data_IF_802470498256
#
_entry.id   IF_802470498256
#
_cell.length_a   1.000
_cell.length_b   1.000
_cell.length_c   1.000
_cell.angle_alpha   90.00
_cell.angle_beta   90.00
_cell.angle_gamma   90.00
#
_symmetry.space_group_name_H-M   'P 1'
#
loop_
_entity.id
_entity.type
_entity.pdbx_description
1 polymer ?
#
# COMPACT_ATOMS: atom_id res chain seq x y z
N UNK A 1 -12.47 46.33 10.73
CA UNK A 1 -11.48 45.25 10.99
C UNK A 1 -11.66 43.70 10.14
N UNK A 2 -11.29 44.30 9.30
CA UNK A 2 -11.85 43.42 8.45
C UNK A 2 -10.97 42.38 6.80
N UNK A 3 -9.60 42.93 7.12
CA UNK A 3 -8.31 42.54 6.39
C UNK A 3 -7.61 41.51 6.25
N UNK A 4 -7.91 40.96 7.55
CA UNK A 4 -6.42 39.84 7.78
C UNK A 4 -7.02 38.61 7.36
N UNK A 5 -8.44 38.15 7.83
CA UNK A 5 -9.44 36.70 7.75
C UNK A 5 -9.29 36.72 5.90
N UNK A 6 -9.40 37.69 5.13
CA UNK A 6 -9.35 37.96 3.83
C UNK A 6 -7.64 37.55 3.32
N UNK A 7 -6.71 37.60 3.86
CA UNK A 7 -5.11 37.72 3.69
C UNK A 7 -4.75 36.28 3.54
N UNK A 8 -5.19 35.47 4.63
CA UNK A 8 -4.84 33.91 4.91
C UNK A 8 -5.71 33.31 4.08
N UNK A 9 -6.96 33.73 3.42
CA UNK A 9 -7.31 32.88 2.81
C UNK A 9 -6.86 32.86 1.65
N UNK A 10 -6.82 34.30 1.10
CA UNK A 10 -6.14 34.32 -0.64
C UNK A 10 -4.85 33.76 -0.42
N UNK A 11 -3.23 33.79 0.70
CA UNK A 11 -2.26 32.96 0.70
C UNK A 11 -2.64 31.46 0.60
N UNK A 12 -3.64 30.94 0.81
CA UNK A 12 -4.14 29.50 0.84
C UNK A 12 -4.35 29.36 -0.82
N UNK A 13 -5.30 29.71 -1.03
CA UNK A 13 -6.00 30.00 -2.44
C UNK A 13 -5.10 30.31 -3.21
N UNK A 14 -3.63 31.25 -3.12
CA UNK A 14 -2.46 31.10 -4.01
C UNK A 14 -1.65 30.13 -4.80
N UNK A 15 -1.75 29.27 -3.67
CA UNK A 15 -1.05 27.38 -3.45
C UNK A 15 -1.75 26.81 -4.82
N UNK A 16 -3.17 27.21 -5.05
CA UNK A 16 -3.83 26.15 -6.21
C UNK A 16 -3.64 27.27 -7.50
N UNK A 17 -3.93 26.48 -8.95
CA UNK A 17 -3.35 27.08 -10.08
C UNK A 17 -4.81 28.13 -10.21
N UNK A 18 -4.63 28.84 -11.16
CA UNK A 18 -5.47 30.06 -10.99
C UNK A 18 -7.13 29.17 -11.51
N UNK A 19 -6.56 28.27 -12.41
CA UNK A 19 -8.07 26.97 -12.76
C UNK A 19 -8.76 26.28 -12.02
N UNK A 20 -8.05 26.08 -11.18
CA UNK A 20 -8.51 24.87 -9.66
C UNK A 20 -8.82 25.77 -9.09
N UNK A 21 -8.51 27.23 -8.54
CA UNK A 21 -9.01 28.10 -7.12
C UNK A 21 -10.77 27.89 -7.38
N UNK A 22 -11.72 27.90 -8.79
CA UNK A 22 -13.20 28.11 -8.53
C UNK A 22 -13.98 26.77 -8.48
N UNK A 23 -12.83 25.57 -8.77
CA UNK A 23 -13.34 24.25 -7.57
C UNK A 23 -13.24 24.49 -6.69
N UNK A 24 -11.99 24.91 -5.97
CA UNK A 24 -11.66 24.73 -4.37
C UNK A 24 -13.13 25.78 -3.85
N UNK A 25 -13.23 27.16 -4.55
CA UNK A 25 -14.18 28.02 -3.72
C UNK A 25 -15.75 27.84 -3.72
N UNK A 26 -15.95 27.26 -4.94
CA UNK A 26 -17.40 26.40 -5.28
C UNK A 26 -17.54 25.33 -4.45
N UNK A 27 -16.34 24.39 -4.04
CA UNK A 27 -16.92 23.23 -2.76
C UNK A 27 -17.82 23.63 -1.80
N UNK A 28 -18.05 24.60 -1.18
CA UNK A 28 -18.99 25.31 -0.32
C UNK A 28 -20.57 25.34 -0.79
N UNK A 29 -20.09 25.88 -1.86
CA UNK A 29 -21.92 26.06 -2.58
C UNK A 29 -22.38 24.89 -2.48
N UNK A 30 -21.97 23.39 -3.35
CA UNK A 30 -21.60 22.36 -3.70
C UNK A 30 -22.39 21.57 -2.46
N UNK A 31 -21.69 21.92 -1.77
CA UNK A 31 -21.94 20.98 -0.19
C UNK A 31 -23.50 21.74 0.60
N UNK A 32 -23.64 23.10 0.21
CA UNK A 32 -25.09 23.46 0.21
C UNK A 32 -26.29 23.13 -0.28
N UNK A 33 -25.76 22.36 -1.16
CA UNK A 33 -27.25 22.77 -2.66
C UNK A 33 -27.18 23.70 -3.31
N UNK A 34 -26.31 24.62 -4.01
CA UNK A 34 -26.76 26.00 -4.64
C UNK A 34 -26.23 25.58 -6.02
N UNK A 35 -26.54 25.60 -6.82
CA UNK A 35 -26.30 25.90 -8.52
C UNK A 35 -25.40 27.14 -8.48
N UNK A 36 -24.45 27.24 -9.27
CA UNK A 36 -23.66 27.88 -9.31
C UNK A 36 -23.78 29.36 -10.23
N UNK A 37 -25.30 29.58 -10.55
CA UNK A 37 -26.01 30.66 -11.34
C UNK A 37 -27.09 31.57 -10.17
N UNK A 38 -26.70 31.69 -8.82
CA UNK A 38 -27.27 32.45 -7.96
C UNK A 38 -26.71 32.99 -7.19
N UNK A 39 -26.65 34.47 -7.41
CA UNK A 39 -26.09 35.27 -6.43
C UNK A 39 -24.93 35.70 -5.17
N UNK A 40 -24.84 36.91 -5.61
CA UNK A 40 -23.45 36.86 -4.45
C UNK A 40 -24.15 37.16 -2.69
N UNK A 41 -22.95 36.65 -2.07
CA UNK A 41 -23.03 36.61 -0.75
C UNK A 41 -24.51 37.03 0.01
N UNK A 42 -25.45 35.76 0.73
CA UNK A 42 -25.67 35.65 1.79
C UNK A 42 -25.06 34.83 2.67
N UNK A 43 -24.78 36.09 3.50
CA UNK A 43 -23.74 36.40 5.08
C UNK A 43 -24.41 35.51 5.88
N UNK A 44 -23.87 34.76 6.26
CA UNK A 44 -24.27 33.59 7.61
C UNK A 44 -24.28 32.14 7.40
N UNK A 45 -24.22 31.49 6.05
CA UNK A 45 -24.26 30.31 5.99
C UNK A 45 -23.40 29.82 6.37
N UNK A 46 -23.35 28.32 7.36
CA UNK A 46 -22.70 27.32 7.64
C UNK A 46 -22.59 25.97 7.40
N UNK A 47 -21.64 25.38 6.93
CA UNK A 47 -21.76 24.25 6.83
C UNK A 47 -21.80 23.15 8.24
N UNK A 48 -22.94 21.88 8.24
CA UNK A 48 -23.00 21.07 8.92
C UNK A 48 -22.26 19.72 8.83
N UNK A 49 -22.29 18.88 10.26
CA UNK A 49 -21.56 17.55 9.52
C UNK A 49 -22.55 16.96 8.87
N UNK A 50 -24.37 17.25 9.23
CA UNK A 50 -25.31 16.60 7.96
C UNK A 50 -24.98 16.78 6.31
N UNK A 51 -24.49 18.22 6.58
CA UNK A 51 -24.26 18.60 4.77
C UNK A 51 -23.00 17.52 4.33
N UNK A 52 -21.76 16.79 5.06
CA UNK A 52 -20.80 16.04 4.21
C UNK A 52 -21.51 14.74 4.11
N UNK A 53 -22.63 14.05 4.89
CA UNK A 53 -22.99 12.63 5.14
C UNK A 53 -23.34 12.40 3.05
N UNK A 54 -24.14 13.60 2.43
CA UNK A 54 -24.52 12.48 1.16
C UNK A 54 -23.36 12.41 0.23
N UNK A 55 -22.64 13.43 0.52
CA UNK A 55 -20.64 13.55 -0.08
C UNK A 55 -19.96 12.18 0.50
N UNK A 56 -19.92 12.25 1.27
CA UNK A 56 -19.37 11.33 1.89
C UNK A 56 -19.41 9.75 2.46
N UNK A 57 -20.92 9.95 2.71
CA UNK A 57 -21.18 8.26 3.26
C UNK A 57 -20.91 7.03 2.34
N UNK A 58 -21.14 6.94 0.97
CA UNK A 58 -20.43 5.72 0.32
C UNK A 58 -19.63 5.33 0.52
N UNK A 59 -18.23 6.18 0.78
CA UNK A 59 -16.85 5.41 0.76
C UNK A 59 -16.48 6.25 2.41
N UNK A 60 -16.73 6.48 3.38
CA UNK A 60 -16.54 7.06 4.92
C UNK A 60 -17.59 6.24 5.66
N UNK A 61 -16.87 6.07 6.67
CA UNK A 61 -17.93 5.70 8.10
C UNK A 61 -18.17 7.11 8.62
N UNK A 62 -19.15 6.85 9.60
CA UNK A 62 -19.91 8.08 10.23
C UNK A 62 -18.73 8.70 11.35
N UNK A 63 -18.14 8.00 11.72
CA UNK A 63 -16.49 8.16 12.35
C UNK A 63 -15.93 9.05 11.24
N UNK A 64 -15.31 8.46 10.70
CA UNK A 64 -14.81 9.29 9.39
C UNK A 64 -14.58 10.65 8.84
N UNK A 65 -16.53 11.06 8.62
CA UNK A 65 -17.19 12.07 8.38
C UNK A 65 -16.86 12.96 9.75
N UNK A 66 -17.47 12.18 11.12
CA UNK A 66 -16.66 13.28 11.89
C UNK A 66 -15.60 13.92 12.13
N UNK A 67 -14.75 13.45 12.16
CA UNK A 67 -13.35 13.35 12.03
C UNK A 67 -13.00 14.59 11.05
N UNK A 68 -13.65 14.48 10.01
CA UNK A 68 -13.44 15.35 8.84
C UNK A 68 -13.81 16.39 9.25
N UNK A 69 -15.12 16.91 9.48
CA UNK A 69 -15.91 17.46 10.18
C UNK A 69 -14.99 18.69 11.36
N UNK A 70 -14.63 17.97 12.23
CA UNK A 70 -13.48 17.98 13.54
C UNK A 70 -12.47 19.10 12.72
N UNK A 71 -11.76 18.40 11.89
CA UNK A 71 -10.72 19.23 11.46
C UNK A 71 -10.87 20.05 10.50
N UNK A 72 -12.28 20.71 9.78
CA UNK A 72 -12.88 21.59 9.19
C UNK A 72 -13.03 22.89 10.12
N UNK A 73 -13.81 22.63 11.39
CA UNK A 73 -13.71 23.48 12.77
C UNK A 73 -12.54 23.76 13.37
N UNK A 74 -11.34 22.97 13.01
CA UNK A 74 -10.31 23.54 14.38
C UNK A 74 -9.37 24.58 13.01
N UNK A 75 -9.79 25.04 11.92
CA UNK A 75 -8.97 25.74 11.29
C UNK A 75 -9.40 27.58 11.80
N UNK A 76 -8.28 27.84 11.57
CA UNK A 76 -8.18 29.14 12.25
C UNK A 76 -8.17 30.30 10.84
N UNK A 77 -9.11 30.88 10.11
CA UNK A 77 -8.90 31.50 8.97
C UNK A 77 -8.24 33.22 9.38
N UNK A 78 -7.82 33.38 10.60
CA UNK A 78 -7.10 34.32 10.93
C UNK A 78 -8.06 35.85 12.00
N UNK A 79 -9.03 35.05 12.76
CA UNK A 79 -9.37 35.68 13.51
C UNK A 79 -10.13 35.33 14.66
N UNK A 80 -11.79 35.78 15.03
CA UNK A 80 -12.06 35.65 16.88
C UNK A 80 -12.73 33.84 16.27
N UNK A 81 -11.85 32.79 17.53
CA UNK A 81 -12.43 31.38 17.19
C UNK A 81 -14.03 31.78 17.46
N UNK A 82 -14.79 30.61 16.23
CA UNK A 82 -16.13 30.74 16.46
C UNK A 82 -16.81 30.24 17.72
N UNK A 83 -17.90 30.34 17.82
CA UNK A 83 -18.40 30.16 18.94
C UNK A 83 -18.99 28.51 19.07
N UNK A 84 -18.75 27.62 19.93
CA UNK A 84 -19.29 26.18 19.61
C UNK A 84 -20.42 25.75 19.07
N UNK A 85 -20.47 25.31 18.04
CA UNK A 85 -21.84 24.75 17.39
C UNK A 85 -21.96 25.75 16.24
N UNK A 86 -21.06 26.67 16.20
CA UNK A 86 -21.13 27.59 14.91
C UNK A 86 -20.97 26.56 13.54
N UNK A 87 -20.77 25.68 13.25
CA UNK A 87 -20.97 25.09 12.02
C UNK A 87 -19.35 25.31 11.30
N UNK A 88 -19.20 25.14 10.25
CA UNK A 88 -18.13 25.98 9.54
C UNK A 88 -18.16 26.52 8.71
N UNK A 89 -17.33 27.76 8.52
CA UNK A 89 -17.05 28.97 7.91
C UNK A 89 -16.81 28.28 6.20
N UNK A 90 -16.88 29.54 4.91
CA UNK A 90 -16.37 29.20 4.10
C UNK A 90 -15.10 29.61 3.83
N UNK A 91 -14.38 30.49 4.42
CA UNK A 91 -12.87 30.62 5.42
C UNK A 91 -11.98 29.36 5.44
N UNK A 92 -12.61 28.57 6.36
CA UNK A 92 -12.76 27.55 7.33
C UNK A 92 -12.06 26.48 6.18
N UNK A 93 -13.54 26.15 5.29
CA UNK A 93 -13.00 25.57 4.54
C UNK A 93 -11.93 25.20 3.35
N UNK A 94 -11.76 26.70 2.80
CA UNK A 94 -10.68 27.11 2.14
C UNK A 94 -9.32 26.70 2.66
N UNK A 95 -9.24 27.19 3.56
CA UNK A 95 -7.56 26.96 4.50
C UNK A 95 -7.78 25.53 4.42
N UNK A 96 -8.90 24.61 5.17
CA UNK A 96 -8.80 23.18 5.34
C UNK A 96 -8.59 22.35 3.96
N UNK A 97 -9.08 22.84 2.70
CA UNK A 97 -8.83 22.19 1.79
C UNK A 97 -7.11 22.32 0.89
N UNK A 98 -6.62 23.71 1.16
CA UNK A 98 -5.81 24.07 0.80
C UNK A 98 -4.32 23.08 1.82
N UNK A 99 -4.74 23.23 3.24
CA UNK A 99 -3.86 22.72 4.22
C UNK A 99 -3.81 21.63 3.79
N UNK A 100 -4.93 20.47 3.53
CA UNK A 100 -4.81 18.87 3.41
C UNK A 100 -4.17 18.90 2.00
N UNK A 101 -4.83 19.49 0.97
CA UNK A 101 -4.24 19.42 -0.76
C UNK A 101 -3.56 19.43 -0.77
N UNK A 102 -2.69 20.52 -0.26
CA UNK A 102 -1.33 21.58 -0.81
C UNK A 102 -0.34 21.55 0.72
N UNK A 103 -0.73 21.40 1.45
CA UNK A 103 -0.04 22.01 2.90
C UNK A 103 0.99 20.84 3.25
N UNK A 104 2.67 21.33 3.90
CA UNK A 104 3.30 20.60 4.79
C UNK A 104 2.77 20.01 5.89
N UNK A 105 3.97 19.15 6.03
CA UNK A 105 3.65 17.87 7.32
C UNK A 105 3.17 19.60 8.73
N UNK A 106 4.04 19.99 8.86
CA UNK A 106 3.68 21.31 9.64
C UNK A 106 1.93 21.69 10.03
N UNK A 107 1.96 22.09 8.39
CA UNK A 107 0.46 22.60 8.82
C UNK A 107 -1.04 21.51 9.09
N UNK A 108 -0.24 20.04 7.84
CA UNK A 108 -1.11 18.88 8.41
C UNK A 108 -1.30 18.48 10.02
N UNK A 109 -0.07 18.73 10.66
CA UNK A 109 -0.11 18.19 12.14
C UNK A 109 -1.24 18.45 13.00
N UNK A 110 -1.51 20.07 12.84
CA UNK A 110 -2.56 20.54 13.56
C UNK A 110 -3.96 19.61 13.25
N UNK A 111 -4.04 19.44 11.70
CA UNK A 111 -5.27 18.95 11.54
C UNK A 111 -5.91 17.89 12.29
N UNK A 112 -4.15 17.28 11.51
CA UNK A 112 -4.69 15.43 12.07
C UNK A 112 -4.84 15.02 13.56
N UNK A 113 -4.24 16.37 14.36
CA UNK A 113 -4.66 15.95 15.86
C UNK A 113 -5.78 16.50 16.02
N UNK A 114 -6.35 17.32 15.50
CA UNK A 114 -7.91 17.39 15.42
C UNK A 114 -8.71 16.54 15.32
N UNK A 115 -8.18 15.55 14.21
CA UNK A 115 -8.89 15.02 13.72
C UNK A 115 -9.13 13.20 14.34
N UNK A 116 -7.89 13.45 15.13
CA UNK A 116 -7.51 12.04 16.09
C UNK A 116 -8.43 12.04 17.09
N UNK A 117 -8.50 13.26 17.69
CA UNK A 117 -9.07 13.18 19.07
C UNK A 117 -10.23 14.03 19.46
N UNK A 118 -10.76 14.33 17.96
CA UNK A 118 -11.60 15.66 18.27
C UNK A 118 -11.30 16.87 18.93
N UNK A 119 -12.60 17.47 19.38
CA UNK A 119 -12.20 18.69 20.22
C UNK A 119 -11.62 18.49 21.48
N UNK A 120 -10.36 19.06 21.58
CA UNK A 120 -9.47 18.87 22.69
C UNK A 120 -8.63 19.35 22.91
N UNK A 121 -7.36 18.51 24.03
CA UNK A 121 -6.14 20.00 24.33
C UNK A 121 -4.84 19.93 23.80
N UNK A 122 -4.91 19.06 22.25
CA UNK A 122 -3.86 19.19 21.43
C UNK A 122 -2.91 18.07 21.43
N UNK A 123 -3.12 16.97 22.42
CA UNK A 123 -2.80 15.55 22.57
C UNK A 123 -3.64 14.22 22.31
N UNK A 124 -3.04 13.60 21.27
CA UNK A 124 -3.63 11.89 21.45
C UNK A 124 -3.07 10.84 21.91
N UNK A 125 -3.73 10.13 22.11
CA UNK A 125 -3.13 8.35 22.56
C UNK A 125 -2.74 7.80 21.23
N UNK A 126 -1.80 7.06 21.24
CA UNK A 126 -1.73 5.93 20.30
C UNK A 126 -2.98 5.61 19.84
N UNK A 127 -3.53 4.77 20.62
CA UNK A 127 -4.83 4.08 19.79
C UNK A 127 -5.55 5.01 19.45
N UNK A 128 -6.40 6.39 19.98
CA UNK A 128 -6.68 6.92 19.09
C UNK A 128 -6.27 7.72 17.57
N UNK A 129 -4.73 7.58 17.54
CA UNK A 129 -4.48 7.68 16.25
C UNK A 129 -4.75 6.38 15.40
N UNK A 130 -4.53 5.50 16.03
CA UNK A 130 -4.12 3.56 15.19
C UNK A 130 -5.66 3.90 14.91
N UNK A 131 -7.19 4.37 15.46
CA UNK A 131 -8.11 4.19 15.48
C UNK A 131 -8.50 5.06 14.32
N UNK A 132 -8.07 6.58 14.38
CA UNK A 132 -8.03 7.35 13.04
C UNK A 132 -7.44 6.36 11.48
N UNK A 133 -6.66 5.94 11.71
CA UNK A 133 -5.82 5.55 10.33
C UNK A 133 -6.88 4.44 10.20
N UNK A 134 -7.29 3.55 11.47
CA UNK A 134 -8.52 2.51 10.38
C UNK A 134 -9.55 3.09 9.79
N UNK A 135 -9.80 4.11 10.31
CA UNK A 135 -11.29 4.76 9.29
C UNK A 135 -10.41 5.20 8.19
N UNK A 136 -9.23 6.05 8.16
CA UNK A 136 -8.90 6.24 6.82
C UNK A 136 -8.40 5.33 5.51
N UNK A 137 -7.70 4.00 6.46
CA UNK A 137 -7.22 3.12 5.57
C UNK A 137 -8.58 2.56 4.98
N UNK A 138 -9.77 2.00 5.58
CA UNK A 138 -11.03 1.61 5.32
C UNK A 138 -11.79 2.27 4.34
N UNK A 139 -11.71 4.06 4.37
CA UNK A 139 -12.14 5.06 3.93
C UNK A 139 -11.34 4.57 1.90
N UNK A 140 -10.39 5.01 2.11
CA UNK A 140 -9.43 4.47 0.94
C UNK A 140 -9.74 3.02 0.22
N UNK A 141 -9.78 2.07 1.21
CA UNK A 141 -10.28 0.57 0.24
C UNK A 141 -11.63 1.29 0.01
N UNK A 142 -12.25 1.73 0.02
CA UNK A 142 -14.13 2.21 -0.18
C UNK A 142 -14.00 2.73 -1.39
N UNK A 143 -13.50 4.24 -1.57
CA UNK A 143 -12.89 4.55 -2.50
C UNK A 143 -12.40 4.00 -3.78
N UNK A 144 -11.27 2.98 -3.60
CA UNK A 144 -11.13 2.28 -4.76
C UNK A 144 -12.48 1.44 -4.86
N UNK A 145 -12.85 0.94 -4.38
CA UNK A 145 -14.32 -0.12 -4.49
C UNK A 145 -15.01 0.71 -5.24
N UNK A 146 -15.83 1.53 -5.00
CA UNK A 146 -16.45 2.58 -5.05
C UNK A 146 -16.39 3.12 -6.82
N UNK A 147 -14.72 3.43 -6.75
CA UNK A 147 -14.64 4.11 -8.13
C UNK A 147 -14.00 3.32 -9.09
N UNK A 148 -14.13 2.29 -8.67
CA UNK A 148 -13.63 0.88 -9.64
C UNK A 148 -12.63 1.21 -10.09
N UNK A 149 -11.78 1.26 -8.96
CA UNK A 149 -10.58 1.59 -9.49
C UNK A 149 -9.44 0.12 -9.00
N UNK A 150 -9.90 -1.26 -9.07
CA UNK A 150 -10.01 -2.39 -8.93
C UNK A 150 -8.24 -3.01 -9.75
N UNK A 151 -8.44 -2.47 -10.65
CA UNK A 151 -7.11 -2.91 -11.53
C UNK A 151 -7.76 -4.34 -12.13
N UNK A 152 -8.35 -5.07 -11.56
CA UNK A 152 -9.13 -6.71 -11.86
C UNK A 152 -8.42 -7.40 -10.43
N UNK A 153 -8.59 -6.69 -9.90
CA UNK A 153 -8.57 -7.49 -8.46
C UNK A 153 -10.49 -7.59 -7.88
N UNK A 154 -10.82 -9.04 -7.21
CA UNK A 154 -11.92 -9.17 -7.21
C UNK A 154 -12.04 -9.07 -5.12
N UNK A 155 -12.57 -7.76 -4.38
CA UNK A 155 -12.37 -8.15 -2.97
C UNK A 155 -13.43 -8.89 -2.65
N UNK A 156 -14.40 -9.74 -3.62
CA UNK A 156 -15.58 -11.08 -2.93
C UNK A 156 -14.69 -11.94 -2.87
N UNK A 157 -13.82 -12.30 -3.62
CA UNK A 157 -13.11 -13.14 -3.82
C UNK A 157 -11.37 -13.37 -2.92
N UNK A 158 -11.05 -12.11 -2.08
CA UNK A 158 -9.88 -12.35 -1.21
C UNK A 158 -10.11 -12.09 -0.09
N UNK A 159 -9.30 -12.19 0.64
CA UNK A 159 -9.13 -12.08 2.27
C UNK A 159 -9.88 -10.90 2.67
N UNK A 160 -10.12 -10.79 4.05
CA UNK A 160 -11.26 -9.58 4.66
C UNK A 160 -10.48 -8.85 4.90
N UNK A 161 -10.73 -7.72 3.70
CA UNK A 161 -9.86 -6.33 4.52
C UNK A 161 -10.02 -5.82 6.08
N UNK A 162 -10.88 -6.06 6.53
CA UNK A 162 -11.38 -5.85 8.17
C UNK A 162 -10.00 -6.19 8.91
N UNK A 163 -9.45 -7.04 8.46
CA UNK A 163 -8.14 -7.40 9.38
C UNK A 163 -7.23 -6.59 8.74
N UNK A 164 -6.98 -6.20 7.00
CA UNK A 164 -5.88 -5.75 6.56
C UNK A 164 -5.55 -3.79 6.96
N UNK A 165 -6.92 -3.66 7.03
CA UNK A 165 -6.88 -2.05 7.56
C UNK A 165 -6.66 -2.18 8.97
N UNK A 166 -6.83 -2.98 9.68
CA UNK A 166 -5.98 -2.64 10.77
C UNK A 166 -4.76 -2.90 11.19
N UNK A 167 -4.19 -3.94 10.69
CA UNK A 167 -2.75 -4.37 10.53
C UNK A 167 -2.14 -3.27 9.49
N UNK A 168 -2.42 -2.63 8.67
CA UNK A 168 -2.16 -1.53 7.59
C UNK A 168 -1.82 0.02 8.95
N UNK A 169 -2.58 0.22 9.41
CA UNK A 169 -2.90 1.32 10.52
C UNK A 169 -1.90 0.91 11.71
N UNK A 170 -1.58 0.08 11.96
CA UNK A 170 -0.97 -0.30 13.35
C UNK A 170 1.02 -0.38 12.49
N UNK A 171 0.62 -1.10 11.22
CA UNK A 171 2.52 -0.31 10.45
C UNK A 171 2.44 1.34 10.36
N UNK A 172 1.30 1.67 9.61
CA UNK A 172 1.51 3.20 9.51
C UNK A 172 1.77 4.13 10.55
N UNK A 173 1.28 3.44 11.62
CA UNK A 173 1.72 4.10 13.37
C UNK A 173 2.90 3.77 13.72
N UNK A 174 3.68 2.58 13.12
CA UNK A 174 4.59 1.76 14.20
C UNK A 174 5.93 2.93 14.50
N UNK A 175 6.17 4.02 13.10
CA UNK A 175 7.20 4.94 13.71
C UNK A 175 6.68 5.89 14.01
N UNK A 176 5.62 6.34 14.86
CA UNK A 176 5.44 7.08 15.72
C UNK A 176 6.57 7.18 16.77
N UNK A 177 6.22 8.55 17.43
CA UNK A 177 7.87 8.72 18.32
C UNK A 177 7.04 9.31 19.77
N UNK A 178 6.07 8.59 20.58
CA UNK A 178 4.98 9.11 21.49
C UNK A 178 5.98 9.48 22.73
N UNK A 179 5.56 10.26 23.31
CA UNK A 179 6.19 10.50 24.76
C UNK A 179 5.95 9.14 25.63
N UNK A 180 6.67 8.89 27.16
CA UNK A 180 6.90 7.95 28.00
C UNK A 180 5.27 7.67 28.14
N UNK A 181 3.94 8.32 28.25
CA UNK A 181 2.64 7.90 28.43
C UNK A 181 2.12 7.31 27.04
N UNK A 182 2.83 7.18 25.88
CA UNK A 182 1.87 6.30 24.78
C UNK A 182 1.37 7.73 24.30
N UNK A 183 1.57 9.13 24.73
CA UNK A 183 0.60 9.99 24.11
C UNK A 183 1.67 11.12 22.76
N UNK A 184 0.91 11.49 21.93
CA UNK A 184 1.54 12.07 21.23
C UNK A 184 0.63 13.71 21.01
N UNK A 185 2.43 14.97 20.85
CA UNK A 185 1.76 16.23 20.45
C UNK A 185 1.68 16.48 19.06
N UNK A 186 1.63 17.74 18.75
CA UNK A 186 1.63 18.09 17.35
C UNK A 186 3.04 17.89 16.43
N UNK A 187 4.14 18.66 17.56
CA UNK A 187 5.64 18.13 16.75
C UNK A 187 6.37 16.61 16.24
N UNK A 188 5.78 15.59 17.37
CA UNK A 188 5.47 14.04 17.40
C UNK A 188 4.56 14.04 16.16
N UNK A 189 3.42 14.30 15.64
CA UNK A 189 2.84 13.90 14.93
C UNK A 189 3.20 15.10 13.06
N UNK A 190 3.92 15.84 13.05
CA UNK A 190 4.60 16.25 12.43
C UNK A 190 5.99 15.72 12.13
N UNK A 191 6.25 15.45 12.79
CA UNK A 191 7.81 14.48 12.43
C UNK A 191 7.78 12.93 11.81
N UNK A 192 6.39 12.50 12.43
CA UNK A 192 5.70 11.60 11.53
C UNK A 192 5.43 11.46 10.36
N UNK A 193 4.74 12.49 10.23
CA UNK A 193 4.08 12.74 8.80
C UNK A 193 4.70 13.00 7.68
N UNK A 194 5.90 13.63 8.26
CA UNK A 194 7.26 14.13 7.36
C UNK A 194 7.88 12.81 6.97
N UNK A 195 8.01 11.52 7.47
CA UNK A 195 8.25 10.30 7.20
C UNK A 195 7.49 9.54 6.56
N UNK A 196 6.11 9.21 6.89
CA UNK A 196 5.26 8.24 6.45
C UNK A 196 4.66 9.44 5.51
N UNK A 197 4.78 9.31 4.25
CA UNK A 197 3.95 10.61 3.71
C UNK A 197 3.20 9.72 2.78
N UNK A 198 2.69 8.27 2.92
CA UNK A 198 1.30 7.64 2.64
C UNK A 198 -0.10 8.02 3.04
N UNK A 199 0.38 8.40 4.48
CA UNK A 199 -1.17 9.01 5.09
C UNK A 199 -1.24 10.33 4.96
N UNK A 200 -0.44 11.27 3.84
CA UNK A 200 -0.95 12.43 3.82
C UNK A 200 -1.66 11.97 2.34
N UNK A 201 -1.03 11.27 1.36
CA UNK A 201 -1.62 10.44 0.39
C UNK A 201 -2.73 10.09 0.50
N UNK A 202 -3.33 9.11 1.09
CA UNK A 202 -4.46 8.67 1.90
C UNK A 202 -5.49 9.80 2.01
N UNK A 203 -5.39 10.65 2.59
CA UNK A 203 -5.62 11.88 2.98
C UNK A 203 -6.36 13.03 2.08
N UNK A 204 -5.57 12.82 1.32
CA UNK A 204 -5.98 13.97 -0.04
C UNK A 204 -6.88 13.18 -1.09
N UNK A 205 -6.59 11.65 -1.08
CA UNK A 205 -7.54 10.93 -1.55
C UNK A 205 -9.03 11.09 -1.16
N UNK A 206 -8.82 10.90 0.16
CA UNK A 206 -9.92 11.13 0.86
C UNK A 206 -11.00 12.12 0.72
N UNK A 207 -10.25 13.50 0.84
CA UNK A 207 -10.68 15.02 1.04
C UNK A 207 -11.31 15.04 -0.76
N UNK A 208 -9.93 14.82 -1.79
CA UNK A 208 -10.44 15.14 -2.93
C UNK A 208 -11.85 14.09 -3.50
N UNK A 209 -11.58 13.11 -3.42
CA UNK A 209 -12.84 12.31 -3.91
C UNK A 209 -14.37 12.36 -3.10
N UNK A 210 -13.95 12.57 -1.58
CA UNK A 210 -15.04 12.64 -0.89
C UNK A 210 -16.05 14.27 -0.74
N UNK A 211 -15.30 14.93 -1.12
CA UNK A 211 -15.86 16.24 -1.46
C UNK A 211 -16.26 16.58 -2.85
N UNK A 212 -15.47 15.76 -3.48
CA UNK A 212 -16.00 16.23 -5.21
C UNK A 212 -14.93 17.01 -5.50
N UNK A 213 -13.70 17.35 -5.22
CA UNK A 213 -12.37 18.40 -5.17
C UNK A 213 -11.65 17.93 -6.36
N UNK A 214 -12.16 18.04 -7.90
CA UNK A 214 -11.11 17.67 -8.73
C UNK A 214 -10.42 18.64 -9.62
N UNK A 215 -9.33 18.04 -9.10
CA UNK A 215 -7.84 19.22 -9.35
C UNK A 215 -7.37 18.39 -10.18
N UNK A 216 -6.99 19.32 -11.59
CA UNK A 216 -6.02 19.24 -12.91
C UNK A 216 -4.68 18.64 -12.46
N UNK A 217 -4.23 19.30 -11.43
CA UNK A 217 -2.65 19.30 -11.29
C UNK A 217 -2.33 18.00 -10.56
N UNK A 218 -3.36 17.15 -9.94
CA UNK A 218 -2.76 16.15 -9.23
C UNK A 218 -3.87 14.91 -9.10
N UNK A 219 -3.79 13.86 -10.72
CA UNK A 219 -4.61 12.81 -10.80
C UNK A 219 -4.42 11.95 -10.03
N UNK A 220 -5.78 11.20 -9.24
CA UNK A 220 -5.93 10.08 -7.83
C UNK A 220 -4.35 8.85 -8.06
N UNK A 221 -3.57 8.83 -7.25
CA UNK A 221 -2.70 8.28 -7.19
C UNK A 221 -3.12 6.65 -7.52
N UNK A 222 -2.24 6.09 -8.25
CA UNK A 222 -2.77 4.41 -8.42
C UNK A 222 -2.27 3.79 -7.47
N UNK A 223 -2.76 2.88 -6.68
CA UNK A 223 -3.24 1.87 -4.82
C UNK A 223 -2.56 0.68 -5.07
N UNK A 224 -3.24 0.00 -6.25
CA UNK A 224 -2.78 -1.29 -6.40
C UNK A 224 -2.80 -1.68 -7.87
N UNK A 225 -1.51 -2.57 -8.36
CA UNK A 225 -0.91 -3.15 -8.96
C UNK A 225 -2.24 -3.93 -10.46
N UNK A 226 -2.10 -3.91 -11.68
CA UNK A 226 -2.81 -4.32 -12.53
C UNK A 226 -2.89 -6.19 -11.99
N UNK A 227 -3.83 -6.82 -12.14
CA UNK A 227 -3.86 -8.35 -11.64
C UNK A 227 -4.33 -8.78 -13.36
N UNK A 228 -3.83 -9.78 -13.55
CA UNK A 228 -3.72 -10.41 -14.86
C UNK A 228 -4.37 -11.89 -14.80
N UNK A 229 -5.26 -12.39 -15.64
CA UNK A 229 -5.57 -13.72 -16.19
C UNK A 229 -5.80 -14.22 -14.86
N UNK A 230 -6.36 -13.98 -13.95
CA UNK A 230 -6.71 -14.70 -12.30
C UNK A 230 -7.72 -15.46 -12.63
N UNK A 231 -8.02 -16.85 -12.13
CA UNK A 231 -8.92 -17.66 -12.81
C UNK A 231 -9.90 -17.77 -11.18
N UNK A 232 -10.58 -16.43 -10.81
CA UNK A 232 -11.16 -15.61 -9.62
C UNK A 232 -12.54 -16.70 -9.35
N UNK A 233 -13.21 -17.37 -10.17
CA UNK A 233 -14.33 -18.31 -10.01
C UNK A 233 -13.64 -19.43 -8.98
N UNK A 234 -12.74 -19.86 -9.22
CA UNK A 234 -11.89 -21.08 -7.99
C UNK A 234 -10.98 -20.97 -6.71
N UNK A 235 -10.59 -18.94 -7.15
CA UNK A 235 -9.42 -18.93 -6.45
C UNK A 235 -9.68 -18.17 -5.23
N UNK A 236 -9.49 -18.48 -3.85
CA UNK A 236 -10.04 -17.71 -2.55
C UNK A 236 -8.75 -17.15 -2.42
N UNK A 237 -8.18 -15.57 -2.80
CA UNK A 237 -6.97 -15.17 -2.49
C UNK A 237 -6.46 -14.91 -1.33
N UNK A 238 -5.31 -14.90 -0.62
CA UNK A 238 -4.92 -14.72 0.28
C UNK A 238 -4.76 -13.37 0.84
N UNK A 239 -4.49 -12.71 -0.28
CA UNK A 239 -4.20 -11.00 -0.62
C UNK A 239 -5.45 -10.58 -0.18
N UNK A 240 -5.59 -9.41 0.48
CA UNK A 240 -6.76 -8.28 0.90
C UNK A 240 -6.31 -6.95 0.06
N UNK A 241 -7.03 -6.04 -0.29
CA UNK A 241 -6.70 -4.78 -0.47
C UNK A 241 -5.76 -3.86 0.20
N UNK A 242 -6.15 -3.98 1.83
CA UNK A 242 -4.47 -3.12 2.79
C UNK A 242 -3.21 -3.84 2.20
N UNK A 243 -3.00 -5.30 2.00
CA UNK A 243 -1.55 -5.69 2.02
C UNK A 243 -1.23 -5.48 0.24
N UNK A 244 -2.07 -5.73 -0.27
CA UNK A 244 -1.04 -4.87 -1.45
C UNK A 244 -1.35 -3.55 -1.80
N UNK A 245 -2.10 -2.72 -1.01
CA UNK A 245 -1.30 -1.36 -0.83
C UNK A 245 0.13 -1.06 -0.10
N UNK A 246 -0.03 -2.30 0.47
CA UNK A 246 1.36 -2.01 1.44
C UNK A 246 2.56 -2.67 0.55
N UNK A 247 1.87 -3.95 0.17
CA UNK A 247 3.29 -4.63 -0.61
C UNK A 247 4.05 -4.50 -1.60
N UNK A 248 2.91 -3.39 -2.66
CA UNK A 248 3.26 -3.32 -3.93
C UNK A 248 4.32 -1.71 -4.04
N UNK A 249 4.31 -1.28 -3.70
CA UNK A 249 5.51 -0.11 -3.18
C UNK A 249 6.66 -0.51 -2.92
N UNK A 250 6.85 -1.96 -2.09
CA UNK A 250 7.84 -2.26 -1.53
C UNK A 250 8.75 -3.13 -3.03
N UNK A 251 7.94 -3.52 -4.40
CA UNK A 251 8.88 -3.78 -4.94
C UNK A 251 9.31 -3.36 -6.14
N UNK A 252 10.27 -3.37 -6.49
CA UNK A 252 10.97 -2.71 -7.57
C UNK A 252 10.60 -1.87 -8.56
N UNK A 253 9.72 -2.76 -9.74
CA UNK A 253 8.73 -2.28 -10.75
C UNK A 253 7.09 -1.80 -10.10
N UNK A 254 7.13 -1.58 -9.00
CA UNK A 254 6.20 -0.93 -7.99
C UNK A 254 4.58 -1.47 -8.78
N UNK A 255 3.84 -0.32 -9.71
CA UNK A 255 2.68 -0.35 -10.04
C UNK A 255 2.29 -1.06 -11.22
N UNK A 256 3.38 -0.74 -11.99
CA UNK A 256 4.00 -0.97 -13.58
C UNK A 256 3.60 -2.54 -14.20
N UNK A 257 3.90 -3.08 -13.57
CA UNK A 257 3.80 -5.13 -13.99
C UNK A 257 2.59 -5.12 -13.31
N UNK A 258 1.81 -6.13 -14.23
CA UNK A 258 0.81 -6.80 -13.86
C UNK A 258 1.31 -8.14 -12.84
N UNK A 259 -0.04 -8.14 -12.07
CA UNK A 259 0.81 -9.23 -10.89
C UNK A 259 -0.32 -10.60 -11.65
N UNK A 260 0.32 -11.83 -11.72
CA UNK A 260 0.38 -13.07 -12.44
C UNK A 260 -0.09 -13.93 -11.71
N UNK A 261 -1.04 -14.73 -11.19
CA UNK A 261 -0.73 -15.78 -10.20
C UNK A 261 -0.53 -17.10 -11.29
N UNK A 262 0.68 -17.80 -11.02
CA UNK A 262 1.74 -18.64 -11.22
C UNK A 262 0.95 -20.03 -10.49
N UNK A 263 1.07 -20.02 -9.01
CA UNK A 263 0.57 -20.98 -8.49
C UNK A 263 -0.27 -21.01 -7.54
N UNK A 264 -1.00 -21.91 -6.73
CA UNK A 264 -1.97 -21.69 -5.49
C UNK A 264 -2.45 -23.55 -5.57
N UNK A 265 -2.18 -23.57 -4.16
CA UNK A 265 -2.78 -24.76 -3.80
C UNK A 265 -3.95 -25.25 -4.10
N UNK A 266 -4.86 -24.17 -3.97
CA UNK A 266 -6.20 -24.27 -3.77
C UNK A 266 -6.30 -24.58 -5.73
N UNK A 267 -5.56 -24.26 -6.55
CA UNK A 267 -5.72 -24.68 -8.05
C UNK A 267 -5.16 -25.95 -8.98
N UNK A 268 -3.71 -26.02 -8.09
CA UNK A 268 -2.85 -26.72 -8.58
C UNK A 268 -2.76 -27.86 -7.80
N UNK A 269 -3.00 -27.87 -6.65
CA UNK A 269 -3.14 -29.28 -5.75
C UNK A 269 -1.79 -29.10 -4.93
N UNK A 270 -1.24 -30.04 -3.66
CA UNK A 270 -0.41 -30.37 -3.20
C UNK A 270 1.02 -30.90 -4.14
N UNK A 271 1.77 -30.05 -4.32
CA UNK A 271 2.85 -31.33 -5.31
C UNK A 271 3.94 -29.63 -5.47
N UNK A 272 5.16 -30.21 -4.67
CA UNK A 272 6.25 -29.11 -4.71
C UNK A 272 7.10 -29.29 -6.12
N UNK A 273 7.02 -30.55 -7.11
CA UNK A 273 7.16 -30.25 -8.08
C UNK A 273 6.21 -29.61 -9.54
N UNK A 274 4.66 -29.54 -8.75
CA UNK A 274 4.16 -28.54 -9.52
C UNK A 274 4.59 -26.88 -9.60
N UNK A 275 4.86 -26.75 -7.95
CA UNK A 275 5.41 -25.06 -7.48
C UNK A 275 6.65 -25.07 -8.57
N UNK A 276 7.78 -25.53 -8.44
CA UNK A 276 8.51 -25.23 -9.62
C UNK A 276 8.43 -25.06 -10.83
N UNK A 277 7.33 -26.17 -11.63
CA UNK A 277 7.28 -26.26 -12.94
C UNK A 277 6.49 -24.73 -12.75
N UNK A 278 6.15 -24.34 -12.40
CA UNK A 278 4.67 -22.88 -11.96
C UNK A 278 5.91 -21.72 -12.39
N UNK A 279 6.95 -21.45 -11.20
CA UNK A 279 7.85 -21.02 -11.11
C UNK A 279 9.02 -20.87 -12.03
N UNK A 280 9.55 -21.52 -12.26
CA UNK A 280 11.06 -21.77 -12.92
C UNK A 280 10.63 -20.96 -14.44
N UNK A 281 11.62 -19.74 -14.19
CA UNK A 281 12.11 -19.35 -15.35
C UNK A 281 10.64 -18.05 -15.33
N UNK A 282 10.13 -17.52 -14.50
CA UNK A 282 9.08 -16.65 -14.75
C UNK A 282 9.24 -15.17 -14.02
N UNK A 283 11.16 -15.18 -13.80
CA UNK A 283 11.02 -13.84 -13.11
C UNK A 283 10.39 -13.62 -11.74
N UNK A 284 10.86 -12.08 -11.39
CA UNK A 284 10.31 -12.11 -9.99
C UNK A 284 9.32 -12.67 -9.17
N UNK A 285 9.26 -12.86 -8.35
CA UNK A 285 8.07 -13.55 -7.86
C UNK A 285 7.54 -13.01 -6.34
N UNK A 286 6.40 -12.87 -5.94
CA UNK A 286 5.92 -12.98 -4.33
C UNK A 286 5.74 -14.26 -4.07
N UNK A 287 6.01 -14.75 -3.19
CA UNK A 287 5.78 -15.73 -2.36
C UNK A 287 4.69 -15.92 -1.17
N UNK A 288 3.83 -16.51 -0.94
CA UNK A 288 2.63 -15.76 0.00
C UNK A 288 2.04 -17.66 0.49
N UNK A 289 2.79 -17.69 1.81
CA UNK A 289 2.10 -18.73 3.18
C UNK A 289 1.24 -19.09 3.89
N UNK A 290 0.52 -19.22 3.93
CA UNK A 290 -0.59 -19.38 5.50
C UNK A 290 -0.33 -20.75 6.07
N UNK A 291 0.23 -20.67 7.09
CA UNK A 291 0.57 -21.85 8.02
C UNK A 291 -1.11 -22.03 8.61
N UNK A 292 -0.76 -23.23 9.31
CA UNK A 292 -2.51 -24.59 9.90
C UNK A 292 -2.65 -23.53 11.36
N UNK A 293 -1.70 -22.41 11.69
CA UNK A 293 -2.17 -21.84 12.51
C UNK A 293 -2.53 -20.11 12.24
N UNK A 294 -3.01 -20.09 11.03
CA UNK A 294 -3.15 -18.66 10.58
C UNK A 294 -2.45 -17.88 10.55
N UNK A 295 -0.99 -18.11 10.75
CA UNK A 295 0.03 -16.91 10.11
C UNK A 295 -0.29 -16.81 9.16
N UNK A 296 0.41 -15.20 8.37
CA UNK A 296 -0.14 -15.49 6.61
C UNK A 296 1.35 -14.74 6.73
N UNK A 297 2.71 -15.05 5.78
CA UNK A 297 4.01 -14.72 5.82
C UNK A 297 4.40 -15.13 4.44
N UNK A 298 5.51 -14.37 4.09
CA UNK A 298 6.02 -14.63 2.36
C UNK A 298 7.11 -14.15 2.13
N UNK A 299 8.06 -14.18 0.93
CA UNK A 299 8.77 -13.40 0.78
C UNK A 299 8.71 -12.79 -1.18
N UNK A 300 9.62 -11.74 -1.57
CA UNK A 300 10.13 -11.47 -2.55
C UNK A 300 11.03 -12.14 -3.05
N UNK A 301 10.88 -12.75 -4.31
CA UNK A 301 12.17 -13.22 -4.90
C UNK A 301 12.83 -12.24 -6.33
N UNK A 302 13.78 -11.65 -6.13
CA UNK A 302 14.06 -10.88 -7.38
C UNK A 302 14.11 -11.57 -8.48
N UNK A 303 14.80 -13.11 -8.68
CA UNK A 303 15.13 -12.80 -9.98
C UNK A 303 14.05 -14.77 -10.12
N UNK A 304 13.97 -15.24 -11.34
CA UNK A 304 13.49 -16.45 -11.81
C UNK A 304 14.06 -17.46 -11.21
N UNK A 305 12.99 -18.00 -10.62
CA UNK A 305 13.61 -19.25 -9.72
C UNK A 305 14.69 -20.60 -10.92
N UNK A 306 15.69 -21.51 -10.25
CA UNK A 306 16.40 -21.79 -10.91
C UNK A 306 16.60 -23.28 -9.95
N UNK A 307 16.62 -24.25 -10.36
CA UNK A 307 16.99 -25.63 -9.65
C UNK A 307 18.16 -25.83 -9.91
N UNK A 308 19.23 -24.91 -8.35
CA UNK A 308 20.72 -25.79 -8.40
C UNK A 308 21.30 -25.90 -7.08
N UNK A 309 22.36 -26.19 -6.67
CA UNK A 309 22.76 -26.09 -5.46
C UNK A 309 23.18 -25.05 -4.47
N UNK A 310 23.22 -23.84 -5.43
CA UNK A 310 23.97 -22.78 -5.27
C UNK A 310 22.65 -21.51 -4.67
N UNK A 311 22.87 -21.07 -3.79
CA UNK A 311 22.07 -19.31 -3.53
C UNK A 311 21.76 -18.63 -4.81
N UNK A 312 20.67 -17.30 -4.92
CA UNK A 312 20.98 -17.11 -5.92
C UNK A 312 19.75 -15.91 -5.49
N UNK A 313 19.97 -15.35 -6.43
CA UNK A 313 18.96 -13.86 -6.54
C UNK A 313 19.89 -12.09 -5.95
N UNK A 314 19.57 -11.38 -5.70
CA UNK A 314 20.00 -9.93 -5.16
C UNK A 314 20.17 -9.39 -3.83
N UNK A 315 19.92 -8.21 -3.36
CA UNK A 315 20.00 -7.73 -2.46
C UNK A 315 18.36 -6.75 -2.41
N UNK A 316 17.73 -7.02 -3.83
CA UNK A 316 15.92 -6.53 -3.54
C UNK A 316 15.50 -7.72 -3.18
N UNK A 317 15.71 -9.02 -2.88
CA UNK A 317 15.20 -10.01 -1.90
C UNK A 317 14.83 -9.44 -0.54
N UNK A 318 13.57 -9.81 -0.59
CA UNK A 318 12.98 -9.71 1.27
C UNK A 318 12.65 -10.59 1.64
N UNK A 319 12.10 -10.91 3.14
CA UNK A 319 11.32 -11.28 3.56
C UNK A 319 9.69 -10.30 4.07
N UNK A 320 8.31 -11.07 4.22
CA UNK A 320 7.32 -9.84 5.11
C UNK A 320 6.82 -10.91 5.43
N UNK A 321 5.80 -10.30 6.72
CA UNK A 321 5.11 -11.11 7.68
C UNK A 321 3.87 -9.60 7.34
N UNK A 322 2.75 -10.61 7.05
CA UNK A 322 1.10 -10.53 7.16
C UNK A 322 0.35 -10.25 8.04
N UNK A 323 0.15 -11.50 8.67
CA UNK A 323 -0.63 -12.38 10.13
C UNK A 323 0.46 -12.81 10.77
N UNK A 324 0.32 -12.38 12.20
CA UNK A 324 0.05 -11.25 12.91
C UNK A 324 0.60 -9.94 12.54
N UNK A 325 1.42 -9.74 11.98
CA UNK A 325 1.35 -8.09 12.30
C UNK A 325 2.39 -8.15 10.64
N UNK A 326 2.13 -6.59 9.75
CA UNK A 326 2.48 -6.56 8.59
C UNK A 326 3.82 -5.74 9.00
N UNK A 327 5.05 -6.33 8.24
CA UNK A 327 5.97 -5.36 8.37
C UNK A 327 7.12 -6.55 6.96
N UNK A 328 7.59 -5.25 6.44
CA UNK A 328 8.79 -5.96 5.24
C UNK A 328 10.63 -5.80 5.98
N UNK A 329 11.03 -6.79 5.66
CA UNK A 329 12.75 -7.36 6.43
C UNK A 329 13.48 -7.74 5.03
N UNK A 330 14.31 -6.48 4.64
CA UNK A 330 15.02 -6.30 3.60
C UNK A 330 16.62 -6.29 3.96
N UNK A 331 17.65 -7.09 2.71
CA UNK A 331 18.47 -7.69 3.51
C UNK A 331 19.74 -6.97 4.38
N UNK A 332 20.18 -7.28 5.09
CA UNK A 332 21.31 -6.97 6.42
C UNK A 332 22.75 -6.53 5.37
N UNK A 333 22.48 -7.31 4.11
CA UNK A 333 24.53 -6.86 3.66
C UNK A 333 25.39 -8.11 4.24
N UNK A 334 25.29 -9.14 5.13
CA UNK A 334 25.74 -10.11 6.26
C UNK A 334 26.19 -11.16 5.21
N UNK A 335 25.47 -11.79 4.29
CA UNK A 335 25.53 -12.61 3.47
C UNK A 335 24.98 -12.42 1.96
N UNK A 336 25.33 -13.20 1.10
CA UNK A 336 24.21 -13.35 -0.14
C UNK A 336 23.48 -14.58 -0.37
N UNK A 337 22.58 -15.25 0.73
CA UNK A 337 22.14 -16.50 0.35
C UNK A 337 20.34 -15.72 0.42
N UNK A 338 20.18 -15.27 -0.46
CA UNK A 338 18.87 -14.05 -0.91
C UNK A 338 17.55 -15.57 -1.14
N UNK A 339 18.03 -16.47 -2.21
CA UNK A 339 17.13 -17.51 -2.31
C UNK A 339 17.77 -18.94 -3.13
N UNK A 340 16.87 -19.35 -2.90
CA UNK A 340 17.51 -21.27 -2.75
C UNK A 340 16.46 -21.58 -3.45
N UNK A 341 16.55 -22.53 -4.71
CA UNK A 341 15.57 -23.93 -4.74
C UNK A 341 16.48 -25.02 -5.24
N UNK A 342 16.07 -26.06 -4.98
CA UNK A 342 17.18 -27.17 -5.50
C UNK A 342 15.72 -28.38 -5.57
N UNK A 343 16.00 -29.36 -6.06
CA UNK A 343 15.35 -30.85 -6.46
C UNK A 343 16.31 -31.80 -6.63
N UNK A 344 15.79 -33.08 -6.05
CA UNK A 344 16.54 -34.28 -6.96
C UNK A 344 17.73 -34.77 -6.59
N UNK A 345 18.42 -33.76 -5.33
CA UNK A 345 19.66 -33.94 -4.97
C UNK A 345 20.17 -34.77 -3.56
N UNK A 346 21.05 -35.39 -3.60
CA UNK A 346 21.53 -36.95 -2.53
C UNK A 346 21.61 -36.15 -1.43
N UNK A 347 22.83 -34.70 -1.44
CA UNK A 347 23.57 -34.22 -0.87
C UNK A 347 23.18 -32.71 0.11
N UNK A 348 22.49 -32.41 -1.16
CA UNK A 348 22.21 -30.78 -0.64
C UNK A 348 20.41 -30.84 -0.23
N UNK A 349 20.03 -29.78 0.36
CA UNK A 349 18.31 -29.81 0.79
C UNK A 349 17.68 -29.89 -0.43
N UNK A 350 16.77 -30.21 -0.80
CA UNK A 350 15.90 -30.27 -1.64
C UNK A 350 14.55 -29.58 -0.94
N UNK A 351 13.74 -28.26 -1.84
CA UNK A 351 13.15 -27.50 -1.33
C UNK A 351 13.48 -26.07 -2.12
N UNK A 352 12.78 -25.06 -1.44
CA UNK A 352 12.68 -23.65 -1.65
C UNK A 352 13.08 -23.07 -0.14
N UNK A 353 14.11 -22.16 -0.73
CA UNK A 353 14.60 -21.48 0.62
C UNK A 353 14.96 -20.17 0.37
N UNK A 354 14.79 -19.05 1.42
CA UNK A 354 14.89 -17.75 1.48
C UNK A 354 15.15 -16.96 2.84
N UNK A 355 16.78 -16.82 2.90
CA UNK A 355 17.83 -16.15 3.88
C UNK A 355 18.08 -17.31 4.79
N UNK A 356 18.79 -16.47 5.44
CA UNK A 356 19.91 -17.48 6.15
C UNK A 356 20.69 -18.82 6.08
N UNK A 357 20.91 -19.62 6.49
CA UNK A 357 21.81 -20.87 5.43
C UNK A 357 20.96 -22.34 5.47
N UNK A 358 21.70 -23.17 5.23
CA UNK A 358 20.80 -24.35 5.00
C UNK A 358 20.77 -25.14 6.50
N UNK A 359 19.65 -25.55 6.34
CA UNK A 359 18.83 -26.46 7.82
C UNK A 359 18.24 -24.99 8.61
N UNK A 360 18.91 -23.57 8.47
CA UNK A 360 18.16 -22.52 9.00
C UNK A 360 18.09 -20.95 8.07
N UNK A 361 17.16 -21.58 7.53
CA UNK A 361 16.46 -20.47 6.28
C UNK A 361 15.54 -19.43 7.54
N UNK A 362 15.40 -18.19 6.83
CA UNK A 362 13.87 -17.77 7.22
C UNK A 362 12.70 -17.85 7.03
N UNK A 363 12.97 -18.27 5.47
CA UNK A 363 11.60 -19.24 5.18
C UNK A 363 12.01 -20.14 4.44
N UNK A 364 11.58 -21.47 4.76
CA UNK A 364 12.03 -22.81 4.04
C UNK A 364 10.40 -23.86 3.74
N UNK A 365 10.46 -24.13 2.68
CA UNK A 365 9.33 -25.06 2.04
C UNK A 365 9.91 -26.13 1.73
N UNK A 366 9.69 -27.27 2.32
CA UNK A 366 10.33 -28.69 2.06
C UNK A 366 9.79 -29.17 0.47
N UNK A 367 10.53 -29.90 -0.18
CA UNK A 367 10.18 -30.66 -1.31
C UNK A 367 9.03 -31.75 -1.05
N UNK A 368 8.89 -32.72 -0.15
CA UNK A 368 8.26 -33.54 0.40
C UNK A 368 6.70 -32.36 0.15
N UNK A 369 6.48 -31.40 0.38
CA UNK A 369 5.40 -30.41 0.34
C UNK A 369 4.48 -30.37 1.65
N UNK A 370 3.92 -29.55 2.32
CA UNK A 370 2.91 -29.58 3.54
C UNK A 370 3.76 -29.24 4.67
N UNK A 371 5.32 -29.31 4.65
CA UNK A 371 6.01 -28.42 5.86
C UNK A 371 6.69 -27.91 5.52
N UNK A 372 7.33 -27.02 6.47
CA UNK A 372 8.14 -25.85 6.37
C UNK A 372 9.00 -25.40 7.71
N UNK A 373 10.02 -24.41 7.58
CA UNK A 373 10.48 -24.00 8.89
C UNK A 373 10.68 -22.35 8.59
N UNK A 374 10.57 -21.47 9.77
CA UNK A 374 11.40 -20.14 10.10
C UNK A 374 11.98 -19.91 11.16
N UNK A 375 13.61 -20.49 10.94
CA UNK A 375 14.77 -21.18 11.66
C UNK A 375 15.61 -19.70 11.91
N UNK A 376 14.80 -18.58 12.20
CA UNK A 376 15.18 -17.28 12.55
C UNK A 376 15.74 -16.80 13.86
N UNK A 377 16.04 -17.62 14.61
CA UNK A 377 16.59 -17.43 15.96
C UNK A 377 17.54 -16.74 16.32
N UNK A 378 18.28 -15.87 17.30
CA UNK A 378 17.36 -14.56 17.45
C UNK A 378 16.82 -14.10 15.98
N UNK A 379 17.43 -13.88 14.89
CA UNK A 379 17.26 -13.22 13.78
C UNK A 379 17.89 -14.12 12.63
N UNK A 380 17.11 -14.03 11.24
CA UNK A 380 17.70 -14.12 10.04
C UNK A 380 19.05 -13.36 9.59
N UNK A 381 19.76 -14.28 9.17
CA UNK A 381 21.34 -13.56 8.90
C UNK A 381 21.02 -12.49 7.76
N UNK A 382 20.63 -12.78 6.89
CA UNK A 382 20.18 -12.33 5.70
C UNK A 382 19.36 -11.21 5.39
N UNK A 383 18.16 -11.19 6.17
CA UNK A 383 17.16 -10.44 6.27
C UNK A 383 16.95 -9.69 7.82
N UNK A 384 17.55 -10.29 8.94
CA UNK A 384 17.23 -9.30 10.26
C UNK A 384 15.52 -9.78 10.38
N UNK A 385 14.69 -10.88 10.13
CA UNK A 385 13.81 -11.10 10.27
C UNK A 385 13.24 -12.21 11.23
N UNK A 386 13.04 -12.07 12.31
CA UNK A 386 12.14 -12.85 13.39
C UNK A 386 11.80 -14.06 12.60
N UNK A 387 11.30 -15.15 13.43
CA UNK A 387 10.41 -15.96 13.00
C UNK A 387 9.07 -15.40 12.34
N UNK A 388 9.16 -16.11 11.46
CA UNK A 388 7.47 -15.03 10.64
C UNK A 388 6.21 -16.54 10.71
N UNK A 389 6.75 -17.80 10.92
CA UNK A 389 5.44 -18.62 11.20
C UNK A 389 5.28 -18.53 12.97
N UNK A 390 3.85 -19.14 13.03
CA UNK A 390 3.53 -19.35 14.37
C UNK A 390 4.39 -20.12 15.40
N UNK A 391 5.33 -21.17 14.49
CA UNK A 391 6.23 -22.44 15.23
C UNK A 391 7.59 -22.17 14.19
N UNK A 392 8.71 -22.95 14.82
CA UNK A 392 9.71 -22.83 14.63
C UNK A 392 9.72 -23.97 13.01
N UNK A 393 9.13 -24.87 12.96
CA UNK A 393 8.30 -26.01 12.15
C UNK A 393 7.08 -25.39 12.07
N UNK A 394 6.77 -25.29 10.48
CA UNK A 394 5.17 -25.12 10.09
C UNK A 394 4.71 -26.12 9.46
N UNK A 395 3.60 -26.39 9.32
CA UNK A 395 2.39 -27.12 8.48
C UNK A 395 1.89 -26.34 7.35
N UNK A 396 2.06 -26.43 6.12
CA UNK A 396 1.48 -25.82 5.37
C UNK A 396 0.11 -25.84 4.99
N UNK A 397 -0.95 -24.62 5.11
CA UNK A 397 -2.46 -24.49 4.77
C UNK A 397 -2.42 -24.06 3.93
N UNK A 398 -2.13 -23.24 3.18
CA UNK A 398 -1.86 -22.64 1.72
C UNK A 398 -1.12 -21.83 1.13
N UNK A 399 -0.82 -21.84 -0.04
CA UNK A 399 0.40 -21.23 -0.81
C UNK A 399 -0.04 -20.58 -2.09
N UNK A 400 0.48 -19.26 -2.25
CA UNK A 400 0.00 -18.82 -3.53
C UNK A 400 1.53 -18.01 -4.08
N UNK A 401 1.59 -18.25 -5.14
CA UNK A 401 2.66 -17.96 -6.17
C UNK A 401 2.57 -16.37 -6.98
N UNK A 402 2.71 -15.18 -6.86
CA UNK A 402 2.20 -14.32 -8.36
C UNK A 402 3.81 -13.86 -8.38
N UNK A 403 3.72 -13.71 -10.16
CA UNK A 403 4.99 -13.27 -10.49
C UNK A 403 4.57 -11.64 -11.19
N UNK A 404 5.50 -11.02 -10.74
CA UNK A 404 5.94 -9.65 -10.12
C UNK A 404 6.07 -8.87 -11.00
N UNK A 405 7.51 -9.79 -11.61
CA UNK A 405 8.18 -8.55 -12.82
C UNK A 405 7.67 -9.16 -14.27
N UNK A 406 8.76 -9.04 -15.38
CA UNK A 406 8.73 -9.34 -16.87
C UNK A 406 9.49 -10.50 -16.32
N UNK A 407 8.72 -11.62 -17.23
CA UNK A 407 9.87 -12.82 -17.53
C UNK A 407 11.11 -12.24 -18.33
N UNK A 408 12.35 -13.13 -17.84
CA UNK A 408 13.76 -13.37 -18.25
C UNK A 408 13.36 -13.23 -20.40
N UNK A 409 13.57 -12.21 -21.13
CA UNK A 409 13.35 -11.98 -22.02
C UNK A 409 14.29 -13.37 -22.86
N UNK A 410 13.37 -14.44 -23.48
CA UNK A 410 13.82 -15.52 -23.94
C UNK A 410 15.09 -15.20 -24.65
N UNK A 411 16.50 -16.04 -24.37
CA UNK A 411 17.67 -15.46 -24.91
C UNK A 411 17.10 -16.30 -26.17
N UNK A 412 17.21 -15.42 -27.36
CA UNK A 412 17.24 -15.62 -29.01
C UNK A 412 18.25 -16.51 -29.30
N UNK A 413 17.91 -17.76 -29.67
CA UNK A 413 19.18 -19.12 -29.68
C UNK A 413 19.45 -18.72 -30.81
N UNK A 414 20.69 -17.46 -31.27
CA UNK A 414 21.13 -17.40 -32.49
C UNK A 414 21.67 -18.85 -32.91
N UNK A 415 20.48 -19.03 -33.51
CA UNK A 415 20.82 -20.15 -34.72
C UNK A 415 22.03 -19.78 -35.45
N UNK A 416 23.15 -19.60 -35.31
CA UNK A 416 23.86 -19.38 -36.55
C UNK A 416 23.88 -20.46 -37.47
N UNK A 417 23.00 -19.86 -38.29
CA UNK A 417 23.14 -19.84 -40.51
C UNK A 417 24.32 -19.39 -40.67
N UNK A 418 25.55 -19.80 -40.24
CA UNK A 418 26.43 -19.29 -41.03
C UNK A 418 27.32 -20.39 -42.71
N UNK A 419 26.16 -19.86 -43.50
CA UNK A 419 26.40 -20.24 -45.09
C UNK A 419 27.45 -20.46 -45.08
N UNK A 420 27.92 -21.92 -45.07
CA UNK A 420 29.38 -22.39 -46.47
C UNK A 420 28.72 -22.64 -47.74
N UNK A 421 28.40 -21.01 -48.31
CA UNK A 421 28.42 -21.19 -49.50
C UNK A 421 30.14 -21.37 -50.54
N UNK A 422 30.23 -22.61 -50.64
CA UNK A 422 31.21 -22.75 -51.33
C UNK A 422 30.69 -22.74 -53.29
N UNK A 423 31.19 -21.58 -53.71
CA UNK A 423 30.45 -21.26 -55.34
C UNK A 423 32.10 -21.01 -55.66
N UNK A 424 33.08 -21.88 -56.52
CA UNK A 424 34.14 -21.93 -56.64
C UNK A 424 34.14 -21.02 -58.28
N UNK A 425 35.10 -20.15 -58.77
CA UNK A 425 35.38 -19.37 -59.84
C UNK A 425 35.18 -20.34 -61.06
N UNK A 426 34.96 -19.46 -62.19
CA UNK A 426 34.84 -20.17 -63.31
C UNK A 426 36.31 -20.36 -64.07
N UNK A 427 36.71 -21.23 -65.03
CA UNK A 427 37.73 -20.90 -65.99
C UNK A 427 36.98 -21.30 -67.17
N UNK A 428 36.90 -20.98 -68.46
CA UNK A 428 36.62 -21.42 -69.75
C UNK A 428 37.72 -22.04 -70.45
N UNK A 429 37.71 -23.14 -71.18
CA UNK A 429 38.88 -23.18 -72.18
C UNK A 429 38.22 -24.45 -72.99
N UNK A 430 37.86 -23.79 -74.59
CA UNK A 430 38.04 -24.80 -75.93
C UNK A 430 36.83 -25.53 -75.92
#
# INVERSE_FOLDING_TARGET
>A
MGNTDSVVVQKRLARFRPEERPVVEGVFDRLHGASPSGGAGKAGKVLTLGMLKPCMGNIASDSMIKRVYAGMCSMDPGGAPPPPGAGVSREQLVVFLADVLRGTAEERAPLFMAMAQGPGTGVATCDQIIEFLQDLVSAVVQIIIQKGRLQGWKPERMADSSIGVKLLAEQMSSELKPSDQRTCDVPCLEDWLFRVSNVAMYMDLLIGEGLNVGLTSRPPPTLLPPCWETPWEKLRCLLDLPVLMFLTPQLPDGYNIPWKLLFSTQLHGESFTKIVGSCKGRGPTVLLIKDTKGHIFGGFASHGWEVKPQFQGDSRCFLFSVFPCLRVYTCTGYNQHYMYLNQGQQTMPNGLGMGGQHGYFGLWLDSDFGRGHSRARPRCTTYGSPQLSAEEDFTLDSLEVWGVGKPPEEEEVSINLDNHCLLTPLIPFM
#
